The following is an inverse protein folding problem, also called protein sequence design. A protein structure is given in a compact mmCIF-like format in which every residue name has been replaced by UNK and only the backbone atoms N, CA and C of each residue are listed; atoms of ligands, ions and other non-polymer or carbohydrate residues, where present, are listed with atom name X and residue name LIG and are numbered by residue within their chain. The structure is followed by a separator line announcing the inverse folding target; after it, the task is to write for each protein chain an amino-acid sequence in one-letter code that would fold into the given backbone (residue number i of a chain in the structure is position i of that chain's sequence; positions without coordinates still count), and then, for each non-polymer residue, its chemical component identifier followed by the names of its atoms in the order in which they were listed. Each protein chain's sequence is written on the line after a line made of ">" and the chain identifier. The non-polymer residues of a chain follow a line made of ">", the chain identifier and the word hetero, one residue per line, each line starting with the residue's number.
data_IF_937249394460
#
_entry.id   IF_937249394460
#
_cell.length_a   1.000
_cell.length_b   1.000
_cell.length_c   1.000
_cell.angle_alpha   90.00
_cell.angle_beta   90.00
_cell.angle_gamma   90.00
#
_symmetry.space_group_name_H-M   'P 1'
#
loop_
_entity.id
_entity.type
_entity.pdbx_description
1 polymer ?
#
# COMPACT_ATOMS: atom_id res chain seq x y z
N UNK A 1 -12.56 17.64 0.43
CA UNK A 1 -11.87 18.71 0.58
C UNK A 1 -10.43 18.21 0.52
N UNK A 2 -9.23 18.47 -0.28
CA UNK A 2 -7.78 18.45 -0.56
C UNK A 2 -6.93 18.84 1.02
N UNK A 3 -6.50 18.22 1.09
CA UNK A 3 -5.63 18.14 2.23
C UNK A 3 -4.60 19.16 1.94
N UNK A 4 -3.82 20.37 2.72
CA UNK A 4 -3.16 21.00 2.13
C UNK A 4 -1.37 19.99 2.28
N UNK A 5 -0.14 20.43 1.79
CA UNK A 5 1.17 20.22 2.22
C UNK A 5 1.30 20.21 3.99
N UNK A 6 0.86 21.15 4.66
CA UNK A 6 1.44 20.86 5.87
C UNK A 6 0.72 19.67 6.63
N UNK A 7 -0.55 19.23 5.97
CA UNK A 7 -1.30 18.02 6.74
C UNK A 7 -0.42 16.57 6.20
N UNK A 8 -0.69 16.94 5.05
CA UNK A 8 -0.03 15.89 3.70
C UNK A 8 1.70 15.21 4.27
N UNK A 9 2.89 15.85 4.41
CA UNK A 9 3.76 15.28 4.68
C UNK A 9 3.80 15.09 6.15
N UNK A 10 3.30 15.73 7.09
CA UNK A 10 3.35 14.75 8.23
C UNK A 10 2.59 13.58 8.15
N UNK A 11 1.49 13.32 7.71
CA UNK A 11 0.58 12.20 7.49
C UNK A 11 1.73 11.03 6.87
N UNK A 12 2.17 11.62 6.00
CA UNK A 12 2.97 10.76 5.14
C UNK A 12 3.99 9.69 5.86
N UNK A 13 4.65 10.74 6.98
CA UNK A 13 5.71 10.75 7.69
C UNK A 13 5.50 9.37 8.65
N UNK A 14 4.27 10.07 9.49
CA UNK A 14 4.21 9.23 10.58
C UNK A 14 3.68 7.36 9.62
N UNK A 15 2.95 7.30 8.95
CA UNK A 15 2.35 5.93 8.20
C UNK A 15 3.76 5.58 7.75
N UNK A 16 5.12 6.24 7.25
CA UNK A 16 5.51 5.64 6.84
C UNK A 16 6.65 4.96 7.98
N UNK A 17 6.76 5.65 9.10
CA UNK A 17 7.27 4.53 10.03
C UNK A 17 7.39 3.05 10.00
N UNK A 18 5.51 2.65 10.11
CA UNK A 18 5.31 1.22 10.02
C UNK A 18 4.90 0.79 9.18
N UNK A 19 4.49 1.50 8.03
CA UNK A 19 4.10 0.82 6.70
C UNK A 19 4.38 -0.80 5.93
N UNK A 20 3.84 -1.45 5.97
CA UNK A 20 4.65 -2.51 5.36
C UNK A 20 3.54 -3.07 4.03
N UNK A 21 4.52 -2.56 2.59
CA UNK A 21 3.74 -3.44 1.44
C UNK A 21 3.63 -4.95 1.90
N UNK A 22 2.10 -5.21 1.33
CA UNK A 22 2.30 -6.86 1.40
C UNK A 22 0.78 -7.52 1.37
N UNK A 23 0.38 -8.19 1.15
CA UNK A 23 -0.93 -8.75 1.62
C UNK A 23 -0.93 -10.02 2.43
N UNK A 24 -2.61 -9.97 2.95
CA UNK A 24 -2.45 -10.90 3.66
C UNK A 24 -3.23 -12.09 3.44
N UNK A 25 -2.87 -13.50 4.00
CA UNK A 25 -3.44 -14.32 3.70
C UNK A 25 -3.84 -15.58 4.74
N UNK A 26 -5.01 -16.00 4.78
CA UNK A 26 -5.41 -16.82 5.67
C UNK A 26 -5.49 -18.18 5.44
N UNK A 27 -4.44 -19.43 5.48
CA UNK A 27 -4.79 -20.83 5.12
C UNK A 27 -5.25 -21.46 6.35
N UNK A 28 -5.35 -22.65 5.95
CA UNK A 28 -5.97 -24.30 6.83
C UNK A 28 -4.63 -25.01 6.57
N UNK A 29 -4.54 -26.11 7.05
CA UNK A 29 -3.53 -26.97 7.03
C UNK A 29 -3.83 -27.94 7.71
N UNK A 30 -3.41 -29.83 6.99
CA UNK A 30 -3.36 -30.49 7.94
C UNK A 30 -2.06 -30.87 8.55
N UNK A 31 -2.03 -31.33 9.78
CA UNK A 31 -0.83 -31.71 10.47
C UNK A 31 -0.21 -32.93 9.88
N UNK A 32 1.14 -33.32 10.11
CA UNK A 32 2.15 -34.24 9.97
C UNK A 32 1.35 -35.42 10.25
N UNK A 33 0.59 -35.45 11.40
CA UNK A 33 0.25 -36.87 12.24
C UNK A 33 -1.02 -37.38 11.13
N UNK A 34 -0.72 -38.62 10.53
CA UNK A 34 -1.82 -38.90 9.67
C UNK A 34 -3.30 -39.83 10.84
N UNK A 35 -2.86 -39.75 12.10
CA UNK A 35 -4.20 -40.17 13.18
C UNK A 35 -4.87 -38.93 13.61
N UNK A 36 -4.29 -37.63 13.61
CA UNK A 36 -5.29 -36.28 13.08
C UNK A 36 -6.80 -36.45 12.95
N UNK A 37 -7.81 -35.89 13.43
CA UNK A 37 -8.89 -35.37 12.50
C UNK A 37 -8.98 -34.63 11.54
N UNK A 38 -7.55 -33.73 11.32
CA UNK A 38 -7.30 -32.68 9.96
C UNK A 38 -7.76 -33.25 9.38
N UNK A 39 -7.56 -34.62 8.73
CA UNK A 39 -6.87 -35.11 7.43
C UNK A 39 -8.36 -35.90 7.33
N UNK A 40 -9.59 -35.83 8.01
CA UNK A 40 -10.66 -36.46 7.90
C UNK A 40 -11.92 -35.41 7.29
N UNK A 41 -11.80 -34.69 8.53
CA UNK A 41 -12.50 -33.50 8.66
C UNK A 41 -12.12 -32.21 7.78
N UNK A 42 -12.71 -31.32 6.91
CA UNK A 42 -12.06 -30.09 6.28
C UNK A 42 -12.15 -28.69 7.97
N UNK A 43 -13.37 -29.13 8.67
CA UNK A 43 -13.85 -28.23 9.83
C UNK A 43 -12.28 -28.54 10.54
N UNK A 44 -11.76 -29.40 10.89
CA UNK A 44 -10.66 -29.43 11.82
C UNK A 44 -9.05 -29.63 11.35
N UNK A 45 -9.05 -28.80 10.50
CA UNK A 45 -8.23 -28.40 9.85
C UNK A 45 -6.82 -27.55 11.15
N UNK A 46 -6.15 -27.68 10.72
CA UNK A 46 -5.09 -26.72 12.05
C UNK A 46 -5.09 -25.42 11.53
N UNK A 47 -5.61 -24.20 12.07
CA UNK A 47 -5.58 -22.63 11.48
C UNK A 47 -6.43 -22.26 12.18
N UNK A 48 -7.55 -20.84 11.37
CA UNK A 48 -6.67 -20.41 10.25
C UNK A 48 -5.07 -19.82 10.56
N UNK A 49 -4.12 -19.62 9.55
CA UNK A 49 -2.70 -19.32 9.76
C UNK A 49 -2.58 -18.03 9.45
N UNK A 50 -1.65 -16.82 9.86
CA UNK A 50 -1.83 -15.80 8.83
C UNK A 50 -0.74 -15.63 8.24
N UNK A 51 -0.41 -15.34 6.97
CA UNK A 51 1.06 -15.26 6.25
C UNK A 51 0.57 -13.99 5.90
N UNK A 52 2.09 -13.03 5.80
CA UNK A 52 2.00 -11.69 5.08
C UNK A 52 2.92 -12.50 3.40
N UNK A 53 2.38 -11.94 2.78
CA UNK A 53 2.88 -12.03 1.13
C UNK A 53 3.20 -10.94 0.60
N UNK A 54 4.63 -10.78 0.25
CA UNK A 54 4.85 -9.41 -0.09
C UNK A 54 6.16 -9.77 -1.05
N UNK A 55 6.95 -8.96 -2.12
CA UNK A 55 7.81 -8.81 -3.01
C UNK A 55 8.79 -8.23 -2.51
N UNK A 56 9.88 -9.26 -2.48
CA UNK A 56 11.29 -9.07 -1.94
C UNK A 56 11.92 -8.07 -2.75
N UNK A 57 12.93 -7.44 -2.25
CA UNK A 57 13.69 -6.55 -3.24
C UNK A 57 14.50 -7.24 -4.45
N UNK A 58 14.40 -8.52 -4.73
CA UNK A 58 14.72 -9.11 -5.55
C UNK A 58 13.67 -9.50 -6.62
N UNK A 59 12.77 -9.01 -6.45
CA UNK A 59 11.28 -8.61 -7.39
C UNK A 59 10.39 -10.03 -7.24
N UNK A 60 10.96 -11.36 -6.26
CA UNK A 60 10.42 -12.45 -5.98
C UNK A 60 9.36 -12.29 -4.68
N UNK A 61 8.48 -13.06 -4.67
CA UNK A 61 7.58 -13.23 -4.02
C UNK A 61 7.92 -13.88 -2.63
N UNK A 62 7.66 -13.45 -1.53
CA UNK A 62 7.74 -14.08 -0.18
C UNK A 62 6.66 -14.45 0.64
N UNK A 63 6.59 -14.89 1.74
CA UNK A 63 6.05 -15.45 2.45
C UNK A 63 6.44 -14.90 4.34
N UNK A 64 6.01 -14.74 4.77
CA UNK A 64 6.29 -14.44 6.11
C UNK A 64 4.99 -14.83 7.24
N UNK A 65 5.19 -15.95 7.68
CA UNK A 65 4.27 -16.83 8.86
C UNK A 65 3.88 -15.07 10.22
N UNK A 66 2.95 -15.27 10.08
CA UNK A 66 2.48 -14.38 11.20
C UNK A 66 1.85 -15.09 12.54
N UNK A 67 2.69 -14.95 13.76
CA UNK A 67 1.86 -15.18 14.95
C UNK A 67 0.78 -14.59 15.19
N UNK A 68 -0.24 -15.68 16.45
CA UNK A 68 -1.03 -14.78 16.52
C UNK A 68 -1.05 -13.71 17.48
N UNK A 69 -0.23 -13.07 18.01
CA UNK A 69 -0.04 -12.09 18.85
C UNK A 69 0.23 -10.91 18.21
N UNK A 70 0.94 -11.18 17.03
CA UNK A 70 1.63 -9.83 16.26
C UNK A 70 0.43 -9.90 15.26
N UNK A 71 -0.68 -9.99 15.05
CA UNK A 71 -1.62 -9.88 13.69
C UNK A 71 -2.27 -8.89 14.24
N UNK A 72 -2.79 -8.06 15.15
CA UNK A 72 -2.92 -6.78 14.81
C UNK A 72 -2.54 -5.66 14.19
N UNK A 73 -0.90 -5.82 14.86
CA UNK A 73 0.69 -5.18 14.46
C UNK A 73 0.44 -5.26 12.96
N UNK A 74 0.24 -6.63 12.35
CA UNK A 74 0.62 -6.36 11.31
C UNK A 74 -0.36 -6.25 10.25
N UNK A 75 -1.83 -6.65 10.62
CA UNK A 75 -2.65 -5.87 9.96
C UNK A 75 -2.92 -4.32 9.87
N UNK A 76 -2.45 -3.58 10.78
CA UNK A 76 -2.30 -2.78 11.02
C UNK A 76 -0.98 -1.32 9.98
N UNK A 77 -0.10 -2.89 9.89
CA UNK A 77 1.21 -2.22 9.48
C UNK A 77 1.14 -2.27 7.79
N UNK A 78 0.27 -3.11 7.47
CA UNK A 78 -0.45 -3.46 5.40
C UNK A 78 -1.86 -2.16 5.39
N UNK A 79 -2.12 -2.18 6.86
CA UNK A 79 -3.11 -0.85 6.17
C UNK A 79 -2.22 0.62 5.73
N UNK A 80 -1.64 0.57 7.09
CA UNK A 80 -0.73 2.06 6.89
C UNK A 80 -0.24 2.12 5.41
N UNK A 81 0.73 0.95 4.94
CA UNK A 81 0.74 1.22 3.50
C UNK A 81 -0.07 1.82 2.55
N UNK A 82 -1.55 1.07 2.94
CA UNK A 82 -2.73 1.38 1.85
C UNK A 82 -3.53 2.95 2.16
N UNK A 83 -2.90 3.64 3.21
CA UNK A 83 -3.37 5.21 3.62
C UNK A 83 -2.09 6.03 3.15
N UNK A 84 -0.58 5.19 3.08
CA UNK A 84 0.53 5.78 2.80
C UNK A 84 0.60 5.84 1.26
N UNK A 85 -0.37 4.90 0.27
CA UNK A 85 0.18 5.31 -1.06
C UNK A 85 -1.43 6.23 -1.45
N UNK A 86 -2.22 6.35 -0.85
CA UNK A 86 -3.69 7.19 -1.08
C UNK A 86 -2.38 9.53 -0.88
N UNK A 87 -1.83 8.72 0.58
CA UNK A 87 -1.35 10.31 0.64
C UNK A 87 -0.74 10.57 -0.54
N UNK A 88 0.06 9.37 -1.18
CA UNK A 88 1.27 10.18 -2.00
C UNK A 88 0.26 10.32 -3.23
N UNK A 89 -0.92 9.97 -3.61
CA UNK A 89 -1.49 10.38 -4.35
C UNK A 89 -2.22 11.31 -4.26
N UNK A 90 -2.53 11.82 -3.23
CA UNK A 90 -3.35 13.30 -2.92
C UNK A 90 -1.88 14.33 -2.57
N UNK A 91 -0.63 14.30 -2.78
CA UNK A 91 0.21 15.22 -3.26
C UNK A 91 0.59 15.11 -4.41
N UNK A 92 0.70 13.93 -4.94
CA UNK A 92 0.94 13.75 -6.69
C UNK A 92 -0.27 15.02 -7.24
N UNK A 93 -1.47 14.41 -6.78
CA UNK A 93 -2.60 15.54 -7.40
C UNK A 93 -1.95 17.01 -7.10
N UNK A 94 -1.91 17.55 -6.52
CA UNK A 94 -1.77 18.77 -5.90
C UNK A 94 -0.48 19.25 -6.48
N UNK A 95 0.40 18.39 -6.56
CA UNK A 95 1.90 18.89 -7.09
C UNK A 95 1.17 18.94 -9.04
N UNK A 96 0.60 18.18 -9.45
CA UNK A 96 0.25 17.95 -11.03
C UNK A 96 -0.80 19.41 -11.27
N UNK A 97 -1.71 19.70 -10.22
CA UNK A 97 -2.24 20.86 -10.06
C UNK A 97 -1.54 22.25 -10.56
N UNK A 98 -0.64 22.10 -9.35
CA UNK A 98 0.29 23.37 -9.27
C UNK A 98 0.95 23.87 -10.53
N UNK A 99 1.62 22.13 -11.25
CA UNK A 99 2.13 22.20 -12.17
C UNK A 99 1.43 23.00 -13.21
N UNK A 100 0.45 22.12 -13.42
CA UNK A 100 -0.31 22.87 -14.53
C UNK A 100 -0.42 24.21 -14.63
N UNK A 101 -0.89 24.77 -13.07
CA UNK A 101 -1.42 26.79 -13.09
C UNK A 101 0.33 26.96 -13.58
N UNK A 102 1.27 26.89 -13.49
CA UNK A 102 2.42 27.18 -13.62
C UNK A 102 2.83 27.25 -15.23
N UNK A 103 2.36 26.28 -15.76
CA UNK A 103 2.58 26.51 -17.48
C UNK A 103 1.61 27.30 -17.77
N UNK A 104 -0.11 27.28 -17.50
CA UNK A 104 -0.91 28.16 -17.83
C UNK A 104 -0.30 29.65 -17.67
N UNK A 105 0.29 29.80 -16.42
CA UNK A 105 0.61 31.31 -16.61
C UNK A 105 1.66 31.80 -17.53
N UNK A 106 2.52 30.55 -17.92
CA UNK A 106 4.22 31.15 -18.78
C UNK A 106 3.02 31.39 -19.99
N UNK A 107 2.51 30.99 -20.45
CA UNK A 107 1.24 31.02 -21.97
C UNK A 107 0.96 32.47 -21.79
N UNK A 108 0.53 32.59 -20.96
CA UNK A 108 -0.43 33.71 -20.62
C UNK A 108 0.83 35.22 -20.57
N UNK A 109 1.97 34.81 -20.22
CA UNK A 109 3.03 36.47 -20.11
C UNK A 109 3.67 36.05 -21.21
N UNK A 110 3.72 35.38 -22.59
CA UNK A 110 4.17 35.13 -23.49
C UNK A 110 3.14 35.90 -24.40
N UNK A 111 2.16 36.48 -24.32
CA UNK A 111 1.38 37.37 -24.88
C UNK A 111 0.97 36.71 -26.07
N UNK A 112 0.15 37.59 -27.24
CA UNK A 112 -0.54 37.02 -28.57
C UNK A 112 1.08 36.11 -29.39
N UNK A 113 2.07 35.78 -28.59
CA UNK A 113 2.73 35.23 -29.87
C UNK A 113 2.25 33.51 -30.26
N UNK A 114 2.09 33.13 -31.56
CA UNK A 114 1.73 32.25 -31.91
C UNK A 114 1.58 30.85 -31.28
N UNK A 115 0.98 29.85 -30.91
CA UNK A 115 1.15 28.90 -30.11
C UNK A 115 1.53 27.89 -31.20
N UNK A 116 2.79 27.17 -30.77
CA UNK A 116 3.29 26.14 -31.27
C UNK A 116 2.89 24.59 -31.33
N UNK A 117 2.10 24.32 -32.77
CA UNK A 117 1.10 23.16 -32.32
C UNK A 117 2.44 21.96 -32.52
N UNK A 118 1.95 21.54 -30.94
CA UNK A 118 2.95 19.90 -31.22
C UNK A 118 2.65 18.94 -31.70
N UNK A 119 3.46 18.42 -32.63
CA UNK A 119 3.46 17.04 -33.42
C UNK A 119 3.21 15.97 -32.63
#
# INVERSE_FOLDING_TARGET
>A
MSRTRKTLFPRLQRLAVTAVQGGLSETTRTCGNPACACHEDPSRRHGPHLYLTFRAPDGRSSALYVPREHEPRVRKAVQAWAQLWETIVEISHGNREALGRSMRRRENQRGASPRRKRS
#
